data_IF_810412375112
#
_entry.id   IF_810412375112
#
_cell.length_a   1.000
_cell.length_b   1.000
_cell.length_c   1.000
_cell.angle_alpha   90.00
_cell.angle_beta   90.00
_cell.angle_gamma   90.00
#
_symmetry.space_group_name_H-M   'P 1'
#
loop_
_entity.id
_entity.type
_entity.pdbx_description
1 polymer ?
#
# COMPACT_ATOMS: atom_id res chain seq x y z
N UNK A 1 -16.83 1.81 32.22
CA UNK A 1 -17.51 1.16 31.40
C UNK A 1 -17.55 1.55 30.00
N UNK A 2 -16.85 0.28 29.69
CA UNK A 2 -16.27 -0.11 28.51
C UNK A 2 -17.51 -0.05 27.59
N UNK A 3 -17.52 0.49 26.36
CA UNK A 3 -19.16 0.64 25.46
C UNK A 3 -18.26 -0.87 24.61
N UNK A 4 -18.64 -2.00 24.57
CA UNK A 4 -18.60 -3.07 24.03
C UNK A 4 -19.05 -2.76 22.64
N UNK A 5 -18.35 -2.43 21.42
CA UNK A 5 -18.99 -2.28 20.01
C UNK A 5 -19.64 -3.37 19.66
N UNK A 6 -20.78 -4.01 20.12
CA UNK A 6 -21.28 -4.99 19.33
C UNK A 6 -21.20 -4.81 17.27
N UNK A 7 -20.44 -6.04 17.28
CA UNK A 7 -19.93 -5.77 15.75
C UNK A 7 -21.23 -6.79 15.63
N UNK A 8 -22.09 -6.26 14.44
CA UNK A 8 -23.09 -5.92 13.73
C UNK A 8 -23.23 -6.30 12.63
N UNK A 9 -23.32 -8.05 12.04
CA UNK A 9 -23.22 -8.53 10.73
C UNK A 9 -23.40 -7.57 10.24
N UNK A 10 -22.92 -7.72 8.59
CA UNK A 10 -22.73 -7.03 7.52
C UNK A 10 -24.29 -7.04 7.28
N UNK A 11 -24.85 -5.67 6.33
CA UNK A 11 -26.20 -5.85 5.80
C UNK A 11 -25.90 -7.01 4.71
N UNK A 12 -27.38 -7.80 4.21
CA UNK A 12 -27.49 -8.73 3.02
C UNK A 12 -26.94 -8.05 1.54
N UNK A 13 -27.33 -6.17 1.77
CA UNK A 13 -26.68 -6.19 0.56
C UNK A 13 -24.86 -5.80 0.59
N UNK A 14 -24.64 -5.18 1.67
CA UNK A 14 -22.91 -5.15 1.79
C UNK A 14 -22.33 -6.53 1.24
N UNK A 15 -22.91 -7.59 2.06
CA UNK A 15 -22.33 -8.87 1.68
C UNK A 15 -22.63 -9.33 0.39
N UNK A 16 -23.66 -8.79 -0.58
CA UNK A 16 -24.13 -9.39 -1.64
C UNK A 16 -22.96 -8.53 -2.86
N UNK A 17 -22.15 -6.99 -2.48
CA UNK A 17 -21.72 -6.27 -2.86
C UNK A 17 -20.57 -6.69 -2.93
N UNK A 18 -19.67 -7.19 -1.46
CA UNK A 18 -18.28 -7.40 -1.35
C UNK A 18 -18.18 -8.40 -1.98
N UNK A 19 -19.33 -9.48 -2.37
CA UNK A 19 -19.32 -10.94 -2.75
C UNK A 19 -19.15 -10.34 -4.73
N UNK A 20 -19.85 -9.34 -5.58
CA UNK A 20 -19.48 -8.97 -6.67
C UNK A 20 -18.53 -8.99 -6.55
N UNK A 21 -17.70 -7.95 -6.24
CA UNK A 21 -16.28 -7.14 -6.46
C UNK A 21 -15.22 -8.10 -6.21
N UNK A 22 -15.18 -9.19 -5.41
CA UNK A 22 -14.73 -10.11 -5.09
C UNK A 22 -14.40 -11.11 -6.77
N UNK A 23 -16.41 -11.41 -7.30
CA UNK A 23 -16.48 -12.33 -8.05
C UNK A 23 -15.80 -11.38 -9.64
N UNK A 24 -15.37 -10.10 -9.51
CA UNK A 24 -14.96 -9.16 -10.67
C UNK A 24 -13.89 -9.09 -10.11
N UNK A 25 -12.76 -9.68 -9.32
CA UNK A 25 -11.53 -9.90 -9.10
C UNK A 25 -11.05 -8.55 -8.58
N UNK A 26 -11.59 -7.74 -8.22
CA UNK A 26 -11.65 -6.35 -7.65
C UNK A 26 -11.58 -6.37 -5.79
N UNK A 27 -10.09 -5.88 -5.46
CA UNK A 27 -9.93 -6.12 -3.74
C UNK A 27 -9.82 -4.61 -3.82
N UNK A 28 -9.86 -4.15 -2.52
CA UNK A 28 -10.04 -2.79 -1.74
C UNK A 28 -9.55 -2.36 -0.42
N UNK A 29 -8.50 -1.68 -0.27
CA UNK A 29 -8.23 -1.23 1.13
C UNK A 29 -8.20 0.43 1.12
N UNK A 30 -9.04 0.91 1.78
CA UNK A 30 -9.66 1.83 2.02
C UNK A 30 -10.06 2.43 3.39
N UNK A 31 -8.65 2.35 4.29
CA UNK A 31 -8.65 2.27 5.61
C UNK A 31 -7.05 2.19 5.82
N UNK A 32 -6.44 2.64 6.98
CA UNK A 32 -4.90 2.37 7.42
C UNK A 32 -4.57 1.26 7.25
N UNK A 33 -3.56 0.75 6.83
CA UNK A 33 -2.74 -0.23 6.69
C UNK A 33 -2.40 -1.34 8.09
N UNK A 34 -3.16 -1.61 8.73
CA UNK A 34 -2.79 -2.41 9.90
C UNK A 34 -2.94 -3.66 9.81
N UNK A 35 -2.84 -4.71 10.90
CA UNK A 35 -2.74 -6.26 10.63
C UNK A 35 -3.40 -7.04 10.34
N UNK A 36 -4.68 -6.12 10.63
CA UNK A 36 -6.51 -6.75 10.29
C UNK A 36 -6.31 -6.40 9.35
N UNK A 37 -6.11 -5.57 8.31
CA UNK A 37 -6.50 -4.54 6.96
C UNK A 37 -5.88 -5.81 6.02
N UNK A 38 -4.08 -5.49 6.57
CA UNK A 38 -3.16 -6.35 5.97
C UNK A 38 -3.48 -7.84 5.24
N UNK A 39 -4.04 -8.21 6.79
CA UNK A 39 -4.65 -10.08 6.72
C UNK A 39 -6.26 -10.36 5.39
N UNK A 40 -6.98 -9.11 5.73
CA UNK A 40 -7.79 -8.79 4.96
C UNK A 40 -7.83 -8.90 3.36
N UNK A 41 -6.91 -8.45 2.94
CA UNK A 41 -6.14 -7.86 1.43
C UNK A 41 -5.46 -9.20 1.19
N UNK A 42 -4.35 -9.61 1.83
CA UNK A 42 -3.28 -10.84 1.37
C UNK A 42 -4.59 -11.80 0.99
N UNK A 43 -5.25 -12.48 2.43
CA UNK A 43 -6.23 -13.56 2.09
C UNK A 43 -7.09 -13.34 0.62
N UNK A 44 -7.53 -12.28 0.05
CA UNK A 44 -8.17 -12.10 -1.27
C UNK A 44 -7.69 -12.42 -1.98
N UNK A 45 -6.46 -11.56 -2.12
CA UNK A 45 -4.99 -11.59 -3.18
C UNK A 45 -4.75 -13.21 -2.94
N UNK A 46 -4.90 -14.08 -2.28
CA UNK A 46 -4.50 -15.45 -2.20
C UNK A 46 -5.24 -16.19 -2.94
N UNK A 47 -6.63 -15.84 -2.23
CA UNK A 47 -7.74 -16.53 -2.81
C UNK A 47 -8.13 -16.27 -4.21
N UNK A 48 -7.57 -15.20 -4.67
CA UNK A 48 -8.23 -15.05 -5.99
C UNK A 48 -7.56 -15.83 -7.04
N UNK A 49 -6.33 -15.69 -6.38
CA UNK A 49 -5.06 -16.22 -7.39
C UNK A 49 -5.28 -17.61 -7.43
N UNK A 50 -5.59 -18.37 -6.19
CA UNK A 50 -6.08 -20.33 -6.02
C UNK A 50 -7.14 -20.53 -6.67
N UNK A 51 -8.31 -19.50 -7.37
CA UNK A 51 -9.27 -19.73 -8.17
C UNK A 51 -9.03 -19.62 -9.82
N UNK A 52 -8.04 -18.86 -10.07
CA UNK A 52 -8.18 -18.48 -11.09
C UNK A 52 -7.00 -17.39 -11.23
N UNK A 53 -5.34 -18.59 -10.93
CA UNK A 53 -4.44 -18.07 -11.19
C UNK A 53 -3.78 -17.43 -13.07
N UNK A 54 -2.83 -16.37 -12.45
CA UNK A 54 -2.25 -15.79 -13.61
C UNK A 54 -3.40 -14.65 -14.76
N UNK A 55 -4.40 -14.52 -13.77
CA UNK A 55 -5.69 -13.41 -14.45
C UNK A 55 -5.60 -12.25 -13.56
N UNK A 56 -6.06 -11.20 -14.41
CA UNK A 56 -5.38 -9.91 -13.67
C UNK A 56 -6.30 -9.97 -12.34
N UNK A 57 -5.93 -8.96 -11.16
CA UNK A 57 -6.63 -8.45 -10.05
C UNK A 57 -6.35 -7.19 -9.94
N UNK A 58 -7.61 -6.36 -9.71
CA UNK A 58 -7.84 -4.86 -9.58
C UNK A 58 -7.20 -4.35 -8.44
N UNK A 59 -6.89 -3.71 -7.76
CA UNK A 59 -6.52 -3.41 -6.08
C UNK A 59 -6.72 -1.95 -5.95
N UNK A 60 -7.99 -1.53 -5.54
CA UNK A 60 -8.03 -0.23 -5.38
C UNK A 60 -7.94 0.41 -4.07
N UNK A 61 -6.93 1.56 -4.21
CA UNK A 61 -6.44 2.26 -2.55
C UNK A 61 -6.62 3.01 -2.35
N UNK A 62 -7.00 3.61 -1.24
CA UNK A 62 -7.29 4.58 -0.72
C UNK A 62 -6.21 4.92 1.09
N UNK A 63 -5.31 5.61 1.23
CA UNK A 63 -4.62 4.68 2.77
C UNK A 63 -3.78 5.77 3.00
N UNK A 64 -3.87 6.41 3.94
CA UNK A 64 -2.74 7.27 5.00
C UNK A 64 -1.56 6.48 5.23
N UNK A 65 -1.44 5.07 5.19
CA UNK A 65 -0.42 4.16 5.12
C UNK A 65 -0.53 3.67 6.62
N UNK A 66 0.30 3.02 7.07
CA UNK A 66 0.71 2.73 8.59
C UNK A 66 1.39 1.16 9.36
N UNK A 67 1.10 0.35 9.38
CA UNK A 67 2.09 -0.73 9.75
C UNK A 67 3.03 -1.05 8.17
N UNK A 68 4.24 -0.85 8.59
CA UNK A 68 5.40 -1.44 7.49
C UNK A 68 5.22 -2.76 7.25
N UNK A 69 5.03 -3.69 8.60
CA UNK A 69 5.14 -5.33 8.62
C UNK A 69 3.52 -5.39 7.18
N UNK A 70 2.59 -4.96 8.15
CA UNK A 70 1.15 -5.55 7.40
C UNK A 70 1.41 -4.93 5.58
N UNK A 71 1.72 -3.93 5.58
CA UNK A 71 2.25 -3.81 4.16
C UNK A 71 3.17 -4.28 3.69
N UNK A 72 4.09 -4.62 4.01
CA UNK A 72 4.96 -5.56 3.20
C UNK A 72 4.76 -7.01 3.09
N UNK A 73 3.98 -7.32 3.95
CA UNK A 73 3.15 -8.78 3.54
C UNK A 73 1.59 -8.73 2.44
N UNK A 74 1.50 -7.64 2.12
CA UNK A 74 0.84 -7.10 1.25
C UNK A 74 1.24 -7.09 -0.38
N UNK A 75 2.75 -6.54 -0.25
CA UNK A 75 3.41 -6.25 -1.35
C UNK A 75 4.15 -7.47 -1.92
N UNK A 76 4.57 -8.05 -1.06
CA UNK A 76 5.23 -9.44 -1.29
C UNK A 76 3.92 -10.53 -1.60
N UNK A 77 3.08 -10.42 -1.12
CA UNK A 77 2.10 -11.19 -1.97
C UNK A 77 1.60 -10.71 -3.63
N UNK A 78 1.41 -9.44 -3.71
CA UNK A 78 1.53 -9.22 -5.08
C UNK A 78 2.49 -9.70 -6.23
N UNK A 79 4.05 -9.45 -5.72
CA UNK A 79 4.72 -9.69 -6.07
C UNK A 79 5.22 -11.55 -6.36
N UNK A 80 5.07 -12.11 -5.64
CA UNK A 80 4.86 -13.71 -5.40
C UNK A 80 3.54 -14.21 -6.22
N UNK A 81 2.58 -13.47 -6.30
CA UNK A 81 1.63 -14.45 -6.91
C UNK A 81 1.85 -14.46 -8.44
N UNK A 82 1.07 -14.96 -9.31
CA UNK A 82 1.01 -15.61 -10.81
C UNK A 82 -0.10 -14.39 -11.37
N UNK A 83 -1.16 -13.74 -10.95
CA UNK A 83 -2.24 -12.90 -11.38
C UNK A 83 -1.49 -11.40 -11.22
N UNK A 84 -1.38 -10.72 -12.52
CA UNK A 84 -0.98 -9.14 -12.65
C UNK A 84 -1.93 -8.84 -11.66
N UNK A 85 -1.12 -7.88 -10.75
CA UNK A 85 -1.99 -6.68 -9.81
C UNK A 85 -2.22 -5.41 -10.47
N UNK A 86 -3.14 -4.62 -10.93
CA UNK A 86 -2.97 -3.46 -11.62
C UNK A 86 -3.54 -2.67 -10.51
N UNK A 87 -2.54 -1.87 -9.60
CA UNK A 87 -3.73 -0.78 -8.63
C UNK A 87 -4.01 0.63 -9.01
N UNK A 88 -5.15 0.66 -8.11
CA UNK A 88 -5.84 2.25 -9.10
C UNK A 88 -5.81 3.01 -7.51
N UNK A 89 -5.08 4.13 -7.44
CA UNK A 89 -5.13 4.70 -6.15
C UNK A 89 -6.78 5.68 -6.46
N UNK A 90 -7.85 5.83 -5.60
CA UNK A 90 -8.64 6.51 -5.94
C UNK A 90 -8.87 8.15 -5.05
N UNK A 91 -7.97 7.95 -4.08
CA UNK A 91 -7.63 9.73 -3.10
C UNK A 91 -6.25 9.74 -3.00
N UNK A 92 -5.97 8.87 -1.65
CA UNK A 92 -4.09 8.88 -1.22
C UNK A 92 -3.85 7.86 -0.96
N UNK A 93 -2.53 7.46 -1.57
CA UNK A 93 -1.61 6.81 -1.22
C UNK A 93 -0.16 6.77 -0.40
N UNK A 94 -0.41 7.10 0.60
CA UNK A 94 0.56 7.68 1.27
C UNK A 94 1.28 6.62 2.30
N UNK A 95 2.73 6.99 2.40
CA UNK A 95 3.65 6.02 3.52
C UNK A 95 3.66 4.85 2.71
N UNK A 96 3.09 3.35 3.35
CA UNK A 96 3.45 2.19 3.08
C UNK A 96 2.20 2.36 1.79
N UNK A 97 1.24 3.17 1.63
CA UNK A 97 -0.07 2.96 0.50
C UNK A 97 0.99 3.44 -0.75
N UNK A 98 2.06 4.13 -0.86
CA UNK A 98 2.76 4.25 -2.15
C UNK A 98 4.06 3.42 -2.47
N UNK A 99 4.21 2.82 -1.47
CA UNK A 99 4.85 1.46 -1.33
C UNK A 99 4.02 -0.06 -1.66
N UNK A 100 2.91 0.08 -1.33
CA UNK A 100 2.18 -0.79 -1.98
C UNK A 100 1.40 -0.74 -3.66
N UNK A 101 1.23 1.22 -4.30
CA UNK A 101 1.49 1.42 -5.71
C UNK A 101 2.70 0.52 -6.59
N UNK A 102 3.72 0.65 -5.82
CA UNK A 102 4.93 0.02 -6.33
C UNK A 102 4.93 -1.12 -6.87
N UNK A 103 4.46 -2.09 -5.69
CA UNK A 103 4.09 -3.53 -5.81
C UNK A 103 3.36 -3.93 -7.94
N UNK A 104 2.77 -3.00 -8.38
CA UNK A 104 1.92 -2.96 -9.65
C UNK A 104 3.19 -3.01 -10.33
N UNK A 105 3.08 -4.26 -11.02
CA UNK A 105 4.35 -3.73 -12.59
C UNK A 105 4.15 -2.52 -13.34
N UNK A 106 5.13 -1.86 -14.28
CA UNK A 106 4.67 -0.77 -15.04
C UNK A 106 3.45 -1.17 -15.88
N UNK A 107 2.99 0.48 -16.20
CA UNK A 107 1.62 0.13 -16.65
C UNK A 107 0.90 -0.37 -16.12
N UNK A 108 1.00 -0.44 -15.36
CA UNK A 108 -0.42 -0.94 -13.89
C UNK A 108 -0.28 -0.40 -12.79
N UNK A 109 -0.19 0.96 -12.65
CA UNK A 109 0.19 1.81 -11.23
C UNK A 109 -0.40 3.19 -11.86
N UNK A 110 -2.22 3.22 -11.37
CA UNK A 110 -3.21 4.03 -11.97
C UNK A 110 -3.34 5.00 -10.76
N UNK A 111 -3.66 5.88 -11.70
CA UNK A 111 -4.28 7.33 -10.52
C UNK A 111 -6.01 7.56 -11.12
N UNK A 112 -6.70 7.90 -9.93
CA UNK A 112 -7.51 9.15 -10.30
C UNK A 112 -7.14 10.49 -10.27
N UNK A 113 -8.22 11.22 -11.45
CA UNK A 113 -7.76 12.66 -10.99
C UNK A 113 -7.18 13.42 -10.25
N UNK A 114 -7.73 12.99 -9.18
CA UNK A 114 -7.64 13.93 -7.83
C UNK A 114 -6.59 13.13 -6.79
N UNK A 115 -6.03 11.91 -7.40
CA UNK A 115 -5.39 11.41 -6.42
C UNK A 115 -4.17 11.87 -5.87
N UNK A 116 -3.75 11.74 -4.65
CA UNK A 116 -2.16 12.30 -4.30
C UNK A 116 -1.24 10.94 -3.92
N UNK A 117 -0.39 11.12 -4.06
CA UNK A 117 0.99 9.96 -3.60
C UNK A 117 1.65 11.08 -2.84
N UNK A 118 1.98 10.27 -1.44
CA UNK A 118 2.94 10.99 -0.89
C UNK A 118 4.18 9.72 -0.28
N UNK A 119 5.42 9.96 -0.68
CA UNK A 119 6.76 9.52 -0.10
C UNK A 119 7.01 10.25 1.27
N UNK A 120 7.47 9.77 1.95
CA UNK A 120 8.42 9.89 3.55
C UNK A 120 9.19 8.59 3.85
N UNK A 121 10.03 9.10 5.02
CA UNK A 121 10.86 8.50 5.28
C UNK A 121 9.81 7.26 6.50
N UNK A 122 10.16 6.00 7.09
CA UNK A 122 9.59 4.91 8.17
C UNK A 122 9.66 6.19 9.67
N UNK A 123 8.43 5.94 10.26
CA UNK A 123 8.73 6.74 11.60
C UNK A 123 8.44 6.07 12.84
N UNK A 124 8.78 6.13 13.62
CA UNK A 124 8.69 5.53 14.95
C UNK A 124 7.57 6.42 16.26
N UNK A 125 6.11 5.53 15.82
CA UNK A 125 4.89 6.57 16.55
C UNK A 125 5.04 6.35 18.31
N UNK A 126 4.82 7.17 19.03
CA UNK A 126 4.98 6.90 20.32
C UNK A 126 6.44 7.02 21.09
N UNK A 127 6.16 6.77 22.72
CA UNK A 127 7.68 6.79 23.01
C UNK A 127 8.22 5.16 23.61
N UNK A 128 9.51 4.84 22.75
CA UNK A 128 10.25 4.00 23.09
C UNK A 128 10.86 4.53 24.35
N UNK A 129 10.85 3.52 25.24
CA UNK A 129 11.93 3.61 26.80
C UNK A 129 12.44 1.93 26.41
N UNK A 130 13.40 2.28 27.30
CA UNK A 130 13.83 0.96 27.39
C UNK A 130 15.63 1.13 27.43
N UNK A 131 16.41 0.19 27.87
CA UNK A 131 17.94 0.48 27.88
C UNK A 131 18.31 0.83 26.35
N UNK A 132 19.87 1.46 26.72
CA UNK A 132 19.94 2.12 25.43
C UNK A 132 20.46 1.22 24.26
N UNK A 133 20.74 -0.20 24.39
CA UNK A 133 21.24 -0.97 23.97
C UNK A 133 20.21 -1.28 23.10
N UNK A 134 18.74 -1.58 23.29
CA UNK A 134 17.74 -2.14 23.00
C UNK A 134 17.52 -0.75 21.88
N UNK A 135 17.46 0.37 22.58
CA UNK A 135 17.15 1.77 21.86
C UNK A 135 17.91 2.14 20.55
N UNK A 136 19.45 1.37 20.70
CA UNK A 136 20.28 0.84 19.38
C UNK A 136 19.95 0.03 18.64
N UNK A 137 19.76 -1.06 18.51
CA UNK A 137 18.80 -2.02 17.79
C UNK A 137 17.74 -1.41 17.09
N UNK A 138 16.72 -0.95 17.68
CA UNK A 138 15.27 -0.36 17.03
C UNK A 138 16.04 0.56 16.15
N UNK A 139 16.88 1.89 16.60
CA UNK A 139 17.42 2.55 15.67
C UNK A 139 17.84 1.95 14.03
N UNK A 140 18.81 0.97 14.55
CA UNK A 140 19.65 0.17 13.40
C UNK A 140 18.38 -0.71 12.38
N UNK A 141 17.27 -1.09 13.03
CA UNK A 141 16.27 -1.81 12.36
C UNK A 141 15.49 -0.99 11.25
N UNK A 142 15.05 0.44 11.92
CA UNK A 142 14.75 1.38 11.42
C UNK A 142 15.53 2.10 10.17
N UNK A 143 16.78 2.34 10.28
CA UNK A 143 17.34 2.73 8.97
C UNK A 143 18.02 1.59 7.83
N UNK A 144 17.82 0.04 7.94
CA UNK A 144 17.14 -0.99 7.59
C UNK A 144 16.33 -0.54 6.58
N UNK A 145 15.17 -0.58 7.54
CA UNK A 145 13.79 -0.75 7.08
C UNK A 145 13.97 0.62 5.92
N UNK A 146 14.53 1.61 6.33
CA UNK A 146 14.57 3.32 5.50
C UNK A 146 15.37 2.70 3.58
N UNK A 147 16.45 1.68 4.31
CA UNK A 147 17.14 1.97 3.04
C UNK A 147 16.02 0.65 2.15
N UNK A 148 15.14 -0.08 2.77
CA UNK A 148 14.60 -1.01 1.98
C UNK A 148 13.42 -0.74 1.11
N UNK A 149 12.64 0.32 1.64
CA UNK A 149 12.02 1.39 1.45
C UNK A 149 12.05 2.10 -0.15
N UNK A 150 12.83 2.71 0.22
CA UNK A 150 13.92 3.52 -0.43
C UNK A 150 14.29 2.91 -1.73
N UNK A 151 14.67 1.74 -2.00
CA UNK A 151 15.68 0.79 -2.78
C UNK A 151 13.72 0.43 -3.58
N UNK A 152 13.04 0.25 -2.96
CA UNK A 152 11.54 -0.10 -3.39
C UNK A 152 11.33 1.23 -4.64
N UNK A 153 11.18 2.37 -3.82
CA UNK A 153 10.56 3.41 -4.44
C UNK A 153 11.84 3.96 -5.38
N UNK A 154 12.87 3.75 -5.47
CA UNK A 154 13.65 4.00 -6.70
C UNK A 154 13.68 3.16 -8.02
N UNK A 155 13.59 1.72 -7.49
CA UNK A 155 13.30 0.48 -8.47
C UNK A 155 12.13 0.67 -9.36
N UNK A 156 11.12 1.41 -8.52
CA UNK A 156 10.06 1.47 -9.15
C UNK A 156 9.81 2.95 -10.11
N UNK A 157 10.38 3.92 -9.56
CA UNK A 157 9.87 5.32 -9.94
C UNK A 157 11.21 5.12 -11.15
N UNK A 158 12.74 4.58 -10.79
CA UNK A 158 13.44 5.08 -11.94
C UNK A 158 14.47 6.02 -11.57
N UNK A 159 14.15 6.88 -10.02
CA UNK A 159 14.88 7.65 -9.46
C UNK A 159 16.00 7.18 -9.21
N UNK A 160 17.07 7.79 -8.97
CA UNK A 160 18.54 7.58 -8.13
C UNK A 160 18.43 7.34 -6.82
N UNK A 161 18.39 6.32 -5.98
CA UNK A 161 18.99 6.60 -4.43
C UNK A 161 19.02 7.62 -3.86
N UNK A 162 19.78 8.07 -3.84
CA UNK A 162 20.31 10.03 -2.92
C UNK A 162 18.87 10.55 -3.87
N UNK A 163 18.30 10.93 -3.97
CA UNK A 163 17.35 11.65 -4.94
C UNK A 163 15.93 11.34 -3.98
N UNK A 164 15.87 9.92 -4.13
CA UNK A 164 14.77 9.12 -3.13
C UNK A 164 15.47 9.36 -1.61
N UNK A 165 16.36 9.19 -1.44
CA UNK A 165 16.74 9.78 0.05
C UNK A 165 16.69 11.19 0.67
N UNK A 166 16.61 12.38 -0.19
CA UNK A 166 16.26 13.48 0.12
C UNK A 166 14.74 13.53 -0.24
N UNK A 167 14.04 13.32 -1.06
CA UNK A 167 13.29 13.61 -1.27
C UNK A 167 12.03 12.91 0.03
N UNK A 168 12.11 11.87 0.61
CA UNK A 168 12.00 10.75 1.45
C UNK A 168 12.20 11.57 3.04
N UNK A 169 13.03 12.14 2.95
CA UNK A 169 13.75 13.35 4.59
C UNK A 169 12.67 13.58 5.21
N UNK A 170 11.44 14.11 4.32
CA UNK A 170 10.21 14.85 4.90
C UNK A 170 8.89 14.28 4.15
N UNK A 171 7.66 14.75 4.67
CA UNK A 171 6.64 15.07 4.03
C UNK A 171 6.53 15.42 2.36
N UNK A 172 7.06 14.39 1.17
CA UNK A 172 6.72 14.51 -0.16
C UNK A 172 5.52 14.48 -0.92
N UNK A 173 4.55 15.39 -1.16
CA UNK A 173 3.16 15.01 -1.78
C UNK A 173 3.60 15.29 -3.42
N UNK A 174 3.09 14.66 -4.07
CA UNK A 174 2.57 14.48 -5.40
C UNK A 174 1.28 14.51 -5.73
N UNK A 175 0.69 15.91 -7.00
CA UNK A 175 -0.71 15.13 -7.46
C UNK A 175 -0.54 13.70 -8.33
N UNK A 176 -1.78 13.61 -9.12
CA UNK A 176 -1.13 12.61 -10.16
C UNK A 176 -0.35 12.70 -11.35
N UNK A 177 -0.57 14.29 -11.92
CA UNK A 177 0.59 14.26 -12.88
C UNK A 177 1.91 14.43 -12.47
N UNK A 178 2.32 14.86 -11.51
CA UNK A 178 3.89 14.77 -10.62
C UNK A 178 3.95 13.56 -9.93
N UNK A 179 3.08 12.66 -9.77
CA UNK A 179 3.43 11.23 -9.33
C UNK A 179 3.76 10.36 -10.56
N UNK A 180 3.08 10.61 -12.04
CA UNK A 180 3.34 10.30 -13.15
C UNK A 180 4.88 10.97 -13.51
N UNK A 181 4.69 11.74 -13.73
CA UNK A 181 6.63 12.58 -14.25
C UNK A 181 7.40 12.02 -13.28
N UNK A 182 7.31 11.72 -12.00
CA UNK A 182 8.28 11.19 -11.11
C UNK A 182 8.65 9.82 -11.44
N UNK A 183 7.53 9.45 -12.16
CA UNK A 183 7.38 7.33 -12.42
C UNK A 183 6.95 6.93 -11.35
N UNK A 184 6.26 7.28 -10.30
CA UNK A 184 5.62 6.25 -9.77
C UNK A 184 4.48 5.45 -9.93
N UNK A 185 3.39 6.62 -11.23
CA UNK A 185 3.10 5.95 -11.23
C UNK A 185 2.79 5.61 -13.08
N UNK A 186 1.72 5.42 -13.52
CA UNK A 186 1.93 5.00 -14.69
C UNK A 186 0.95 6.22 -15.85
N UNK A 187 -0.53 6.19 -15.22
CA UNK A 187 -1.54 6.70 -16.31
C UNK A 187 -2.73 7.39 -15.38
N UNK A 188 -3.26 8.38 -15.68
CA UNK A 188 -4.99 8.69 -14.57
C UNK A 188 -5.91 7.51 -15.93
N UNK A 189 -6.43 7.59 -14.44
CA UNK A 189 -7.77 6.62 -14.98
C UNK A 189 -8.86 7.54 -15.61
N UNK A 190 -8.98 7.11 -17.24
CA UNK A 190 -10.05 7.86 -17.72
C UNK A 190 -11.72 6.88 -17.87
N UNK A 191 -11.51 6.14 -17.21
CA UNK A 191 -12.89 5.65 -16.95
C UNK A 191 -12.90 4.28 -16.08
N UNK A 192 -14.07 3.98 -15.31
CA UNK A 192 -14.22 2.95 -14.28
C UNK A 192 -15.15 1.44 -14.76
#
# INVERSE_FOLDING_TARGET
MSEEQESKSPSPLLEAMQKKFLDARKVFLWTDVTEKSAKEVTEKLLYLEWNDPGKEITFYVNTPGGSITGGMAIYDTMKLITSPVTVIVTALAASMGSILLCGAPKGKRLLYPHARVLIHQPLIQGRFTGPAVDINIQALEMERTREELNKILAESSGQSLEKITEDTDRDFYMNAREAIEYGLADAVVEGV
#
